data_IF_480572715797
#
_entry.id   IF_480572715797
#
_cell.length_a   1.000
_cell.length_b   1.000
_cell.length_c   1.000
_cell.angle_alpha   90.00
_cell.angle_beta   90.00
_cell.angle_gamma   90.00
#
_symmetry.space_group_name_H-M   'P 1'
#
loop_
_entity.id
_entity.type
_entity.pdbx_description
1 polymer ?
#
# COMPACT_ATOMS: atom_id res chain seq x y z
N UNK A 1 -35.18 58.40 25.79
CA UNK A 1 -35.50 58.29 24.19
C UNK A 1 -35.30 56.65 24.25
N UNK A 2 -36.47 56.25 24.36
CA UNK A 2 -36.68 55.42 23.26
C UNK A 2 -36.22 54.51 22.16
N UNK A 3 -35.85 53.53 22.43
CA UNK A 3 -36.50 51.85 21.68
C UNK A 3 -35.76 51.42 21.08
N UNK A 4 -35.61 49.58 20.92
CA UNK A 4 -36.24 48.55 20.52
C UNK A 4 -35.94 48.21 19.20
N UNK A 5 -35.36 47.28 19.13
CA UNK A 5 -35.86 45.90 18.50
C UNK A 5 -35.90 45.68 17.08
N UNK A 6 -35.18 44.76 17.03
CA UNK A 6 -35.70 43.60 15.56
C UNK A 6 -34.50 43.12 14.36
N UNK A 7 -33.80 41.93 13.95
CA UNK A 7 -34.39 40.69 13.99
C UNK A 7 -35.11 40.77 12.56
N UNK A 8 -34.39 40.43 11.25
CA UNK A 8 -35.00 39.82 10.23
C UNK A 8 -34.32 38.81 9.48
N UNK A 9 -34.14 37.57 9.17
CA UNK A 9 -33.52 36.34 8.25
C UNK A 9 -34.60 36.72 7.28
N UNK A 10 -33.78 36.69 5.60
CA UNK A 10 -34.68 36.10 4.61
C UNK A 10 -33.51 35.83 3.60
N UNK A 11 -32.75 34.51 2.73
CA UNK A 11 -33.79 33.71 2.14
C UNK A 11 -34.14 34.39 0.43
N UNK A 12 -33.85 34.42 -0.43
CA UNK A 12 -34.38 33.94 -2.03
C UNK A 12 -33.71 34.74 -2.93
N UNK A 13 -32.71 34.01 -4.00
CA UNK A 13 -33.46 33.29 -5.26
C UNK A 13 -33.92 33.67 -6.17
N UNK A 14 -33.59 33.80 -7.38
CA UNK A 14 -33.81 34.06 -8.60
C UNK A 14 -33.69 35.22 -9.47
N UNK A 15 -33.69 35.76 -10.10
CA UNK A 15 -32.95 35.38 -11.27
C UNK A 15 -32.61 35.98 -12.50
N UNK A 16 -32.35 35.94 -13.99
CA UNK A 16 -32.41 36.16 -15.06
C UNK A 16 -30.75 36.91 -15.42
N UNK A 17 -30.69 36.30 -16.41
CA UNK A 17 -29.95 36.14 -17.78
C UNK A 17 -30.41 37.44 -18.70
N UNK A 18 -29.34 38.08 -18.78
CA UNK A 18 -29.58 39.09 -20.05
C UNK A 18 -28.35 38.17 -20.99
N UNK A 19 -29.06 38.21 -22.12
CA UNK A 19 -28.15 37.71 -23.39
C UNK A 19 -28.30 39.12 -24.33
N UNK A 20 -27.20 38.75 -25.08
CA UNK A 20 -27.19 39.76 -26.14
C UNK A 20 -26.27 38.77 -27.47
N UNK A 21 -26.42 38.44 -28.71
CA UNK A 21 -26.24 37.99 -29.15
C UNK A 21 -25.90 38.55 -30.39
N UNK A 22 -25.25 37.41 -31.31
CA UNK A 22 -24.63 37.06 -32.51
C UNK A 22 -23.42 37.15 -33.69
N UNK A 23 -23.06 35.84 -33.77
CA UNK A 23 -23.85 35.50 -34.62
C UNK A 23 -22.68 34.63 -35.90
N UNK A 24 -22.32 33.57 -36.62
CA UNK A 24 -22.98 32.17 -37.11
C UNK A 24 -22.58 31.05 -37.52
N UNK A 25 -22.82 29.80 -36.90
CA UNK A 25 -23.62 28.86 -37.62
C UNK A 25 -23.14 28.11 -39.11
N UNK A 26 -22.97 27.10 -38.56
CA UNK A 26 -23.88 26.08 -39.72
C UNK A 26 -23.55 24.34 -39.03
N UNK A 27 -23.94 23.67 -38.51
CA UNK A 27 -25.56 23.04 -38.74
C UNK A 27 -25.40 21.77 -39.61
N UNK A 28 -25.79 20.79 -38.87
CA UNK A 28 -27.26 19.84 -39.29
C UNK A 28 -26.98 18.76 -37.64
N UNK A 29 -28.04 18.63 -37.67
CA UNK A 29 -29.02 17.55 -36.84
C UNK A 29 -28.45 16.52 -36.75
N UNK A 30 -28.84 16.08 -35.78
CA UNK A 30 -29.35 14.19 -35.53
C UNK A 30 -30.78 14.48 -35.66
N UNK A 31 -31.44 13.32 -36.32
CA UNK A 31 -33.04 13.06 -35.76
C UNK A 31 -32.17 11.29 -35.91
N UNK A 32 -33.21 10.78 -34.68
CA UNK A 32 -33.42 9.89 -34.06
C UNK A 32 -34.50 8.99 -35.33
N UNK A 33 -34.20 7.79 -35.63
CA UNK A 33 -35.29 6.79 -36.13
C UNK A 33 -34.76 5.03 -35.87
N UNK A 34 -35.88 4.88 -35.26
CA UNK A 34 -35.98 3.62 -34.38
C UNK A 34 -36.12 2.84 -35.87
N UNK A 35 -35.88 1.24 -35.27
CA UNK A 35 -36.33 -0.22 -36.32
C UNK A 35 -35.30 -0.42 -37.83
N UNK A 36 -35.28 -1.50 -37.68
CA UNK A 36 -34.20 -2.62 -39.05
C UNK A 36 -33.43 -3.45 -39.06
N UNK A 37 -34.26 -4.81 -38.26
CA UNK A 37 -33.64 -6.00 -38.30
C UNK A 37 -32.63 -5.84 -39.58
N UNK A 38 -30.96 -6.51 -39.40
CA UNK A 38 -30.27 -7.02 -40.19
C UNK A 38 -28.91 -7.89 -39.60
N UNK A 39 -29.28 -8.97 -39.94
CA UNK A 39 -28.26 -10.08 -40.10
C UNK A 39 -26.72 -9.55 -40.46
N UNK A 40 -25.79 -9.37 -39.69
CA UNK A 40 -24.06 -9.03 -39.87
C UNK A 40 -23.78 -11.03 -39.89
N UNK A 41 -23.44 -11.30 -40.97
CA UNK A 41 -22.98 -12.21 -41.11
C UNK A 41 -21.35 -12.87 -40.04
N UNK A 42 -21.43 -13.70 -39.48
CA UNK A 42 -20.03 -13.71 -38.88
C UNK A 42 -18.53 -14.20 -39.46
N UNK A 43 -17.90 -14.25 -39.97
CA UNK A 43 -16.31 -14.43 -40.99
C UNK A 43 -15.79 -15.02 -39.71
N UNK A 44 -16.19 -16.65 -40.49
CA UNK A 44 -15.22 -17.76 -40.09
C UNK A 44 -13.52 -17.77 -40.55
N UNK A 45 -12.90 -17.59 -38.82
CA UNK A 45 -11.23 -17.83 -38.92
C UNK A 45 -11.03 -18.98 -39.44
N UNK A 46 -10.02 -18.89 -40.39
CA UNK A 46 -9.71 -20.13 -40.31
C UNK A 46 -8.17 -20.43 -39.37
N UNK A 47 -8.16 -21.64 -38.63
CA UNK A 47 -7.47 -22.71 -38.27
C UNK A 47 -6.59 -22.77 -38.67
N UNK A 48 -5.01 -21.84 -39.06
CA UNK A 48 -3.83 -22.03 -38.96
C UNK A 48 -2.80 -21.81 -37.51
N UNK A 49 -2.61 -23.05 -36.81
CA UNK A 49 -1.93 -23.22 -35.68
C UNK A 49 -0.54 -23.14 -36.16
N UNK A 50 0.03 -22.14 -36.18
CA UNK A 50 2.07 -22.14 -36.65
C UNK A 50 1.98 -22.35 -35.16
N UNK A 51 2.74 -23.27 -34.56
CA UNK A 51 3.42 -23.39 -33.46
C UNK A 51 4.08 -22.73 -32.84
N UNK A 52 3.95 -21.71 -31.70
CA UNK A 52 4.95 -20.67 -31.23
C UNK A 52 5.03 -21.09 -29.66
N UNK A 53 6.21 -21.85 -30.55
CA UNK A 53 6.85 -22.33 -28.93
C UNK A 53 6.88 -21.43 -27.61
N UNK A 54 6.27 -21.64 -26.46
CA UNK A 54 5.94 -20.86 -25.23
C UNK A 54 6.97 -20.44 -24.80
N UNK A 55 7.52 -19.29 -24.94
CA UNK A 55 8.12 -18.30 -24.37
C UNK A 55 7.90 -18.52 -22.75
N UNK A 56 9.58 -19.19 -22.37
CA UNK A 56 9.67 -19.61 -20.98
C UNK A 56 8.61 -18.59 -19.78
N UNK A 57 7.68 -18.51 -20.10
CA UNK A 57 6.74 -18.18 -18.00
C UNK A 57 7.75 -18.45 -16.93
N UNK A 58 8.87 -18.22 -16.72
CA UNK A 58 9.48 -18.10 -15.10
C UNK A 58 8.82 -17.56 -14.15
N UNK A 59 7.90 -18.27 -13.86
CA UNK A 59 7.28 -17.93 -12.63
C UNK A 59 7.77 -17.27 -11.73
N UNK A 60 7.34 -15.90 -11.84
CA UNK A 60 7.32 -14.67 -11.31
C UNK A 60 7.11 -15.26 -9.75
N UNK A 61 8.27 -14.72 -8.81
CA UNK A 61 7.88 -15.03 -7.72
C UNK A 61 7.27 -13.25 -7.32
N UNK A 62 6.29 -13.55 -7.11
CA UNK A 62 5.27 -12.32 -6.24
C UNK A 62 5.88 -11.69 -5.53
N UNK A 63 6.89 -11.22 -5.51
CA UNK A 63 7.67 -10.58 -4.75
C UNK A 63 8.73 -9.25 -4.98
N UNK A 64 8.57 -8.14 -4.07
CA UNK A 64 9.47 -6.88 -4.49
C UNK A 64 10.78 -7.38 -5.34
N UNK A 65 10.79 -6.69 -6.33
CA UNK A 65 11.88 -6.99 -7.61
C UNK A 65 12.48 -6.05 -7.11
N UNK A 66 14.10 -6.16 -6.70
CA UNK A 66 15.20 -5.54 -6.79
C UNK A 66 16.17 -6.15 -7.43
N UNK A 67 16.61 -5.97 -8.43
CA UNK A 67 17.63 -6.45 -9.67
C UNK A 67 19.06 -6.20 -8.77
N UNK A 68 19.95 -6.59 -9.42
CA UNK A 68 21.48 -6.57 -9.16
C UNK A 68 21.49 -5.16 -9.41
N UNK A 69 21.44 -4.68 -10.52
CA UNK A 69 21.74 -3.44 -11.18
C UNK A 69 21.42 -2.33 -10.47
N UNK A 70 20.05 -2.45 -10.62
CA UNK A 70 19.09 -1.37 -9.20
C UNK A 70 20.12 -1.49 -7.90
N UNK A 71 19.80 -2.90 -7.26
CA UNK A 71 20.98 -2.61 -6.09
C UNK A 71 22.16 -1.73 -5.70
N UNK A 72 23.08 -2.46 -6.96
CA UNK A 72 23.99 -1.52 -6.97
C UNK A 72 24.71 -0.33 -6.90
N UNK A 73 23.24 0.24 -7.72
CA UNK A 73 22.83 1.83 -7.79
C UNK A 73 22.24 2.44 -6.84
N UNK A 74 21.19 1.58 -6.17
CA UNK A 74 20.79 2.20 -4.96
C UNK A 74 21.52 2.26 -3.70
N UNK A 75 22.81 1.49 -3.26
CA UNK A 75 23.54 1.08 -2.62
C UNK A 75 24.01 1.77 -1.61
N UNK A 76 24.58 3.27 -2.62
CA UNK A 76 25.49 4.66 -1.88
C UNK A 76 24.68 5.09 -1.07
N UNK A 77 23.17 5.05 -1.71
CA UNK A 77 22.16 5.84 -0.93
C UNK A 77 21.03 5.15 0.45
N UNK A 78 20.91 3.82 -0.52
CA UNK A 78 19.84 3.12 0.23
C UNK A 78 19.84 1.32 -0.17
N UNK A 79 20.26 0.84 1.22
CA UNK A 79 20.28 -0.56 1.59
C UNK A 79 18.99 -1.16 1.14
N UNK A 80 18.65 -2.08 -0.04
CA UNK A 80 17.29 -2.99 -0.05
C UNK A 80 17.65 -4.11 0.69
N UNK A 81 16.85 -4.36 1.90
CA UNK A 81 17.04 -5.58 2.50
C UNK A 81 15.53 -6.43 2.60
N UNK A 82 15.31 -7.29 1.09
CA UNK A 82 14.45 -7.82 1.20
C UNK A 82 15.18 -9.43 0.87
N UNK A 83 14.42 -10.17 1.24
CA UNK A 83 14.82 -11.71 1.57
C UNK A 83 15.28 -12.49 0.18
N UNK A 84 14.78 -11.62 -1.27
CA UNK A 84 15.44 -11.94 -2.42
C UNK A 84 16.63 -11.01 -2.25
N UNK A 85 17.36 -10.11 -1.62
CA UNK A 85 18.49 -9.21 -2.26
C UNK A 85 19.56 -9.81 -0.81
N UNK A 86 19.32 -10.44 -0.33
CA UNK A 86 20.01 -11.32 0.59
C UNK A 86 21.85 -11.45 0.53
N UNK A 87 21.82 -12.00 -0.68
CA UNK A 87 22.81 -12.44 -1.34
C UNK A 87 23.51 -11.04 -1.44
N UNK A 88 23.16 -10.08 -2.32
CA UNK A 88 23.88 -8.93 -2.65
C UNK A 88 24.06 -8.26 -1.40
N UNK A 89 23.45 -8.08 -0.32
CA UNK A 89 24.02 -7.52 1.12
C UNK A 89 25.02 -8.20 0.82
N UNK A 90 25.03 -9.56 1.67
CA UNK A 90 26.18 -10.05 1.61
C UNK A 90 27.95 -9.66 0.99
N UNK A 91 27.66 -9.83 0.47
CA UNK A 91 28.97 -9.22 -0.79
C UNK A 91 29.18 -7.93 -0.72
N UNK A 92 27.87 -7.09 -0.37
CA UNK A 92 28.44 -5.13 -0.40
C UNK A 92 28.71 -4.61 1.13
N UNK A 93 28.17 -5.39 1.97
CA UNK A 93 28.02 -4.62 3.40
C UNK A 93 29.30 -5.27 4.50
N UNK A 94 29.72 -4.45 5.74
CA UNK A 94 30.50 -5.19 6.38
C UNK A 94 29.52 -6.63 7.21
N UNK A 95 30.57 -7.55 7.53
CA UNK A 95 29.86 -8.99 8.13
C UNK A 95 29.14 -8.43 9.64
N UNK A 96 29.50 -7.44 10.06
CA UNK A 96 29.00 -7.18 11.39
C UNK A 96 27.30 -7.00 11.32
N UNK A 97 27.33 -5.46 9.96
CA UNK A 97 25.89 -5.22 9.71
C UNK A 97 25.52 -5.99 9.08
N UNK A 98 25.88 -7.11 8.20
CA UNK A 98 25.29 -7.94 7.39
C UNK A 98 24.47 -9.05 8.68
N UNK A 99 25.34 -9.20 9.63
CA UNK A 99 24.73 -10.60 10.52
C UNK A 99 23.50 -9.49 11.16
N UNK A 100 23.69 -8.41 11.49
CA UNK A 100 22.27 -7.54 12.30
C UNK A 100 20.86 -7.53 10.97
N UNK A 101 21.42 -7.41 10.03
CA UNK A 101 20.13 -7.12 8.85
C UNK A 101 19.62 -8.64 8.85
N UNK A 102 20.77 -9.20 8.91
CA UNK A 102 19.72 -11.20 8.46
C UNK A 102 19.37 -11.34 9.96
N UNK A 103 19.39 -11.07 10.88
CA UNK A 103 18.62 -10.90 12.68
C UNK A 103 17.28 -10.14 12.13
N UNK A 104 17.29 -9.07 11.59
CA UNK A 104 15.93 -8.39 11.48
C UNK A 104 15.05 -9.18 10.90
N UNK A 105 15.84 -9.35 9.71
CA UNK A 105 15.08 -10.04 8.41
C UNK A 105 14.14 -11.79 9.31
N UNK A 106 15.13 -12.53 9.87
CA UNK A 106 14.58 -13.48 10.52
C UNK A 106 13.63 -13.02 11.84
N UNK A 107 13.46 -12.25 12.33
CA UNK A 107 12.86 -11.66 13.69
C UNK A 107 11.61 -11.33 12.98
N UNK A 108 11.34 -10.55 11.59
CA UNK A 108 10.46 -10.53 11.10
C UNK A 108 9.16 -11.23 10.65
N UNK A 109 9.66 -12.28 10.21
CA UNK A 109 8.66 -13.29 9.78
C UNK A 109 8.07 -14.09 10.96
N UNK A 110 8.03 -13.45 12.16
CA UNK A 110 7.19 -14.03 13.06
C UNK A 110 5.80 -13.59 13.66
N UNK A 111 5.42 -15.10 13.85
CA UNK A 111 4.03 -14.88 14.61
C UNK A 111 3.26 -14.22 15.86
N UNK A 112 3.30 -12.94 15.77
CA UNK A 112 2.52 -12.38 17.05
C UNK A 112 1.55 -11.72 17.25
N UNK A 113 0.55 -12.73 16.90
CA UNK A 113 -0.91 -12.86 17.30
C UNK A 113 -0.39 -13.99 19.01
N UNK A 114 -1.62 -13.39 19.55
CA UNK A 114 -1.86 -13.90 20.99
C UNK A 114 -2.01 -15.34 20.42
N UNK A 115 -1.86 -16.22 21.43
CA UNK A 115 -2.07 -17.71 21.10
C UNK A 115 -3.43 -18.19 21.57
N UNK A 116 -4.16 -16.98 22.22
CA UNK A 116 -5.62 -16.95 21.95
C UNK A 116 -6.41 -16.72 20.90
N UNK A 117 -5.72 -15.79 19.90
CA UNK A 117 -6.30 -15.42 19.24
C UNK A 117 -6.28 -16.22 17.89
N UNK A 118 -5.09 -17.06 17.82
CA UNK A 118 -4.81 -18.25 17.10
C UNK A 118 -5.43 -19.77 17.45
N UNK A 119 -5.57 -20.08 18.07
CA UNK A 119 -6.67 -20.70 18.58
C UNK A 119 -8.26 -20.70 18.17
N UNK A 120 -8.69 -19.51 17.98
CA UNK A 120 -9.76 -19.18 17.68
C UNK A 120 -9.77 -19.19 15.75
N UNK A 121 -8.93 -18.63 15.22
CA UNK A 121 -8.98 -18.41 14.12
C UNK A 121 -8.42 -20.06 13.63
N UNK A 122 -8.18 -21.01 14.38
CA UNK A 122 -7.95 -22.27 14.07
C UNK A 122 -9.21 -23.38 13.88
N UNK A 123 -9.85 -22.92 15.11
CA UNK A 123 -11.69 -23.15 15.09
C UNK A 123 -12.26 -22.82 14.37
N UNK A 124 -12.09 -21.96 13.98
CA UNK A 124 -12.78 -21.24 12.60
C UNK A 124 -12.77 -21.43 11.10
N UNK A 125 -11.07 -22.20 10.64
CA UNK A 125 -10.63 -22.49 10.34
C UNK A 125 -10.98 -24.28 9.70
N UNK A 126 -11.47 -24.79 10.72
CA UNK A 126 -11.46 -26.01 10.71
C UNK A 126 -12.78 -26.28 10.96
N UNK A 127 -13.77 -24.91 10.40
CA UNK A 127 -15.56 -25.20 10.05
C UNK A 127 -16.19 -25.22 8.78
N UNK A 128 -16.90 -26.21 8.77
CA UNK A 128 -17.45 -26.80 7.14
C UNK A 128 -18.20 -25.16 6.59
N UNK A 129 -18.21 -24.78 5.71
CA UNK A 129 -18.92 -23.21 4.83
C UNK A 129 -20.48 -23.21 5.64
N UNK A 130 -21.13 -24.18 5.67
CA UNK A 130 -22.36 -24.03 5.82
C UNK A 130 -22.84 -23.63 7.27
N UNK A 131 -21.39 -23.91 8.23
CA UNK A 131 -21.68 -23.05 9.47
C UNK A 131 -20.77 -21.93 9.92
N UNK A 132 -19.90 -21.99 9.03
CA UNK A 132 -18.97 -20.43 8.95
C UNK A 132 -19.38 -19.39 9.23
N UNK A 133 -20.15 -18.93 8.71
CA UNK A 133 -20.61 -17.83 9.37
C UNK A 133 -21.11 -17.34 10.98
N UNK A 134 -22.00 -18.48 11.09
CA UNK A 134 -22.16 -18.37 12.53
C UNK A 134 -21.01 -19.01 13.28
N UNK A 135 -19.93 -19.46 13.16
CA UNK A 135 -18.92 -19.61 13.81
C UNK A 135 -17.91 -18.56 13.93
N UNK A 136 -17.60 -17.75 13.19
CA UNK A 136 -17.05 -16.64 13.04
C UNK A 136 -17.86 -15.60 13.68
N UNK A 137 -18.71 -15.41 14.10
CA UNK A 137 -19.99 -14.56 15.26
C UNK A 137 -19.91 -14.89 16.13
N UNK A 138 -19.72 -16.41 16.48
CA UNK A 138 -19.29 -16.43 17.77
C UNK A 138 -17.86 -16.71 18.47
N UNK A 139 -17.46 -17.33 17.75
CA UNK A 139 -15.40 -17.14 18.14
C UNK A 139 -15.38 -15.43 18.49
N UNK A 140 -15.77 -14.49 17.95
CA UNK A 140 -15.52 -13.14 17.40
C UNK A 140 -16.43 -12.17 18.48
N UNK A 141 -16.98 -12.46 19.37
CA UNK A 141 -18.33 -11.99 20.00
C UNK A 141 -17.38 -11.01 20.81
N UNK A 142 -17.27 -9.86 20.81
CA UNK A 142 -16.83 -8.40 21.65
C UNK A 142 -17.95 -7.72 22.53
N UNK A 143 -17.73 -7.82 23.91
CA UNK A 143 -18.50 -6.84 24.79
C UNK A 143 -19.11 -5.24 24.08
N UNK A 144 -19.84 -4.88 23.63
CA UNK A 144 -20.73 -3.60 22.90
C UNK A 144 -19.73 -2.48 23.86
N UNK A 145 -19.31 -2.04 24.79
CA UNK A 145 -18.60 -0.83 25.84
C UNK A 145 -17.28 -1.35 25.09
N UNK A 146 -16.81 -2.76 25.08
CA UNK A 146 -15.10 -2.64 25.34
C UNK A 146 -14.83 -2.54 24.30
N UNK A 147 -13.68 -0.91 24.50
CA UNK A 147 -12.93 -0.24 23.49
C UNK A 147 -11.07 -0.63 23.39
N UNK A 148 -10.71 -2.26 24.06
CA UNK A 148 -9.63 -2.54 24.58
C UNK A 148 -9.04 -2.82 22.89
N UNK A 149 -7.59 -2.99 22.78
CA UNK A 149 -6.97 -3.14 21.68
C UNK A 149 -7.20 -4.38 20.99
N UNK A 150 -7.46 -5.83 22.14
CA UNK A 150 -7.79 -6.81 22.04
C UNK A 150 -9.27 -7.15 21.38
N UNK A 151 -10.14 -6.27 22.22
CA UNK A 151 -11.67 -6.47 21.35
C UNK A 151 -11.83 -5.92 20.06
N UNK A 152 -11.09 -4.40 19.86
CA UNK A 152 -10.65 -4.20 18.39
C UNK A 152 -10.01 -4.86 17.38
N UNK A 153 -9.37 -5.79 17.56
CA UNK A 153 -8.67 -6.57 16.75
C UNK A 153 -9.45 -7.86 16.10
N UNK A 154 -10.30 -8.15 17.34
CA UNK A 154 -11.06 -9.07 17.06
C UNK A 154 -12.63 -8.80 16.37
N UNK A 155 -12.67 -6.87 16.33
CA UNK A 155 -13.26 -6.63 15.94
C UNK A 155 -12.76 -6.52 13.57
N UNK A 156 -12.08 -6.15 13.96
CA UNK A 156 -11.52 -6.85 12.44
C UNK A 156 -11.18 -7.95 12.17
N UNK A 157 -11.03 -8.87 12.52
CA UNK A 157 -11.05 -10.44 12.27
C UNK A 157 -12.31 -10.79 11.92
N UNK A 158 -13.31 -10.22 12.92
CA UNK A 158 -14.47 -10.91 12.66
C UNK A 158 -14.99 -10.10 10.94
N UNK A 159 -15.28 -8.93 10.79
CA UNK A 159 -15.60 -7.94 9.57
C UNK A 159 -15.28 -8.56 8.54
N UNK A 160 -13.33 -9.11 8.48
CA UNK A 160 -12.80 -9.26 7.37
C UNK A 160 -13.06 -10.72 6.91
N UNK A 161 -13.56 -11.72 8.04
CA UNK A 161 -13.91 -12.86 7.21
C UNK A 161 -14.75 -13.05 7.35
N UNK A 162 -16.15 -12.12 7.71
CA UNK A 162 -17.36 -12.48 7.04
C UNK A 162 -17.72 -11.70 5.42
N UNK A 163 -16.79 -10.63 5.27
CA UNK A 163 -16.58 -9.82 3.98
C UNK A 163 -16.33 -11.33 2.67
N UNK A 164 -15.11 -11.73 3.35
CA UNK A 164 -14.35 -12.89 2.65
C UNK A 164 -15.58 -13.76 2.32
N UNK A 165 -16.03 -15.01 3.33
CA UNK A 165 -16.85 -15.96 3.23
C UNK A 165 -18.28 -15.34 2.12
N UNK A 166 -18.66 -14.52 2.71
CA UNK A 166 -19.81 -13.51 1.67
C UNK A 166 -19.97 -14.00 0.44
N UNK A 167 -18.68 -13.59 0.30
CA UNK A 167 -18.43 -13.59 -1.71
C UNK A 167 -18.85 -15.16 -2.13
N UNK A 168 -18.91 -16.21 -1.03
CA UNK A 168 -18.79 -18.23 -1.50
C UNK A 168 -20.38 -18.57 -1.80
N UNK A 169 -21.32 -17.66 -1.31
CA UNK A 169 -22.26 -17.94 -0.84
C UNK A 169 -23.46 -18.74 -2.07
N UNK A 170 -23.03 -18.12 -3.05
CA UNK A 170 -23.92 -18.37 -3.94
C UNK A 170 -22.83 -18.68 -5.21
N UNK A 171 -21.57 -19.03 -4.92
CA UNK A 171 -20.45 -19.51 -6.05
C UNK A 171 -19.91 -20.97 -5.75
N UNK A 172 -20.08 -22.19 -6.95
CA UNK A 172 -19.65 -22.74 -7.00
C UNK A 172 -19.01 -23.54 -8.30
N UNK A 173 -17.79 -23.90 -7.87
CA UNK A 173 -16.78 -23.88 -6.95
C UNK A 173 -16.62 -22.84 -6.05
N UNK A 174 -16.28 -22.95 -4.76
CA UNK A 174 -16.09 -21.54 -4.00
C UNK A 174 -14.64 -21.15 -4.06
N UNK A 175 -14.35 -20.57 -5.37
CA UNK A 175 -13.17 -19.95 -6.00
C UNK A 175 -13.91 -18.68 -6.68
N UNK A 176 -12.93 -17.71 -5.99
CA UNK A 176 -13.14 -16.04 -6.62
C UNK A 176 -12.32 -16.45 -7.98
N UNK A 177 -12.56 -15.64 -8.93
CA UNK A 177 -12.07 -15.21 -10.23
C UNK A 177 -10.71 -14.76 -10.31
N UNK A 178 -9.71 -14.67 -10.50
CA UNK A 178 -8.31 -14.50 -10.21
C UNK A 178 -8.54 -13.53 -11.64
N UNK A 179 -8.61 -13.77 -12.83
CA UNK A 179 -8.57 -12.53 -14.06
C UNK A 179 -9.41 -11.31 -13.82
N UNK A 180 -8.73 -10.61 -13.07
CA UNK A 180 -9.31 -9.31 -13.01
C UNK A 180 -8.82 -7.86 -13.14
N UNK A 181 -9.13 -7.32 -13.05
CA UNK A 181 -8.57 -5.76 -13.46
C UNK A 181 -7.61 -5.10 -11.78
N UNK A 182 -6.36 -4.68 -11.62
CA UNK A 182 -6.24 -4.19 -10.98
C UNK A 182 -7.00 -3.23 -9.67
N UNK A 183 -7.64 -2.68 -10.78
CA UNK A 183 -8.59 -1.93 -9.54
C UNK A 183 -9.66 -2.80 -9.49
N UNK A 184 -10.34 -3.53 -9.88
CA UNK A 184 -11.36 -4.60 -9.41
C UNK A 184 -10.56 -5.65 -8.24
N UNK A 185 -8.97 -5.80 -8.23
CA UNK A 185 -8.46 -6.63 -7.11
C UNK A 185 -8.49 -5.60 -6.04
N UNK A 186 -8.12 -4.29 -5.92
CA UNK A 186 -7.92 -3.03 -5.15
C UNK A 186 -9.29 -3.56 -4.37
N UNK A 187 -10.32 -3.02 -4.87
CA UNK A 187 -11.94 -2.92 -4.64
C UNK A 187 -12.50 -4.05 -3.86
N UNK A 188 -12.28 -4.98 -4.60
CA UNK A 188 -12.89 -6.54 -4.13
C UNK A 188 -12.34 -7.48 -3.03
N UNK A 189 -11.13 -7.21 -3.10
CA UNK A 189 -9.97 -7.82 -2.46
C UNK A 189 -9.35 -7.12 -1.20
N UNK A 190 -8.96 -6.18 -1.62
CA UNK A 190 -7.77 -5.36 -0.87
C UNK A 190 -8.51 -4.55 0.48
N UNK A 191 -9.26 -3.63 -0.43
CA UNK A 191 -10.62 -2.74 0.51
C UNK A 191 -11.16 -3.20 1.49
N UNK A 192 -11.56 -4.15 1.56
CA UNK A 192 -12.60 -4.83 2.70
C UNK A 192 -11.78 -4.77 3.97
N UNK A 193 -10.19 -5.67 3.42
CA UNK A 193 -9.41 -5.61 4.43
C UNK A 193 -8.73 -4.31 5.34
N UNK A 194 -8.89 -3.60 4.16
CA UNK A 194 -7.95 -2.20 4.74
C UNK A 194 -9.54 -1.59 5.67
N UNK A 195 -10.81 -1.73 5.35
CA UNK A 195 -11.58 -0.96 5.64
C UNK A 195 -12.19 -1.62 7.16
N UNK A 196 -12.15 -2.40 7.06
CA UNK A 196 -12.14 -3.56 8.75
C UNK A 196 -10.81 -3.19 10.01
N UNK A 197 -9.50 -2.70 9.00
CA UNK A 197 -8.69 -2.04 9.90
C UNK A 197 -8.76 -1.14 10.72
N UNK A 198 -9.35 -0.38 9.02
CA UNK A 198 -9.51 1.42 9.96
C UNK A 198 -10.76 1.18 10.54
N UNK A 199 -11.77 0.71 10.47
CA UNK A 199 -12.50 0.83 11.47
C UNK A 199 -12.32 0.08 12.88
N UNK A 200 -11.78 -0.55 13.46
CA UNK A 200 -11.18 -1.13 14.28
C UNK A 200 -10.06 0.12 15.11
N UNK A 201 -9.42 0.63 14.43
CA UNK A 201 -7.82 2.07 14.50
C UNK A 201 -8.44 3.23 13.44
N UNK A 202 -9.48 3.83 14.31
CA UNK A 202 -9.74 5.09 13.46
C UNK A 202 -8.80 5.83 14.23
N UNK A 203 -7.63 5.92 13.81
CA UNK A 203 -6.45 7.07 14.30
C UNK A 203 -5.79 7.18 12.67
N UNK A 204 -5.98 6.90 11.67
CA UNK A 204 -5.93 6.86 10.37
C UNK A 204 -6.83 7.04 9.21
N UNK A 205 -6.47 7.76 8.50
CA UNK A 205 -7.36 7.56 7.27
C UNK A 205 -6.80 7.21 6.06
N UNK A 206 -7.63 6.61 5.47
CA UNK A 206 -7.35 5.98 4.16
C UNK A 206 -7.71 6.36 2.69
N UNK A 207 -6.46 7.42 2.20
CA UNK A 207 -7.23 7.29 0.88
C UNK A 207 -6.93 6.25 -0.15
N UNK A 208 -7.99 6.30 -1.43
CA UNK A 208 -8.05 5.16 -2.15
C UNK A 208 -7.76 5.55 -3.64
N UNK A 209 -7.34 4.78 -4.19
CA UNK A 209 -7.32 4.90 -5.93
C UNK A 209 -6.14 6.19 -6.00
N UNK A 210 -5.03 6.06 -7.00
CA UNK A 210 -4.28 7.45 -7.68
C UNK A 210 -4.61 8.56 -6.72
N UNK A 211 -4.18 8.60 -5.57
CA UNK A 211 -4.14 9.73 -4.55
C UNK A 211 -2.80 10.44 -4.58
N UNK A 212 -2.21 11.75 -5.40
CA UNK A 212 -1.21 12.42 -5.05
C UNK A 212 -0.58 12.11 -3.61
N UNK A 213 0.93 11.59 -3.58
CA UNK A 213 1.81 11.64 -3.13
C UNK A 213 2.21 13.01 -2.31
N UNK A 214 1.65 13.40 -1.16
CA UNK A 214 2.12 15.21 -0.45
C UNK A 214 3.81 15.17 -0.43
N UNK A 215 3.95 13.36 0.11
CA UNK A 215 5.84 13.82 0.68
C UNK A 215 6.31 14.38 -0.39
N UNK A 216 6.14 14.13 -2.06
CA UNK A 216 6.95 14.55 -2.52
C UNK A 216 7.04 15.46 -2.65
N UNK A 217 5.91 16.50 -2.77
CA UNK A 217 6.22 18.06 -2.83
C UNK A 217 6.65 18.47 -1.45
N UNK A 218 7.28 17.67 -0.09
CA UNK A 218 7.74 18.40 0.66
C UNK A 218 9.24 18.25 0.53
N UNK A 219 9.67 17.22 -0.08
CA UNK A 219 10.87 16.32 -0.38
C UNK A 219 11.51 17.52 -1.34
N UNK A 220 10.64 17.33 -2.77
CA UNK A 220 10.85 18.63 -3.51
C UNK A 220 11.34 20.20 -3.29
N UNK A 221 10.87 20.57 -2.10
CA UNK A 221 11.13 21.95 -1.10
C UNK A 221 12.30 22.08 -0.39
N UNK A 222 12.46 20.81 0.37
CA UNK A 222 13.64 20.33 1.32
C UNK A 222 15.03 19.98 0.59
N UNK A 223 14.92 20.01 -0.74
CA UNK A 223 16.61 19.73 -1.14
C UNK A 223 16.25 20.08 -2.82
N UNK A 224 15.79 21.53 -3.02
CA UNK A 224 15.19 22.34 -4.21
C UNK A 224 15.41 21.28 -5.58
N UNK A 225 14.12 19.83 -5.48
CA UNK A 225 14.70 19.25 -6.71
C UNK A 225 12.97 19.41 -7.32
N UNK A 226 12.77 18.88 -8.39
CA UNK A 226 11.41 18.15 -9.16
C UNK A 226 11.13 17.17 -9.09
N UNK A 227 11.02 15.88 -8.67
CA UNK A 227 11.06 14.67 -9.06
C UNK A 227 9.69 14.81 -9.62
N UNK A 228 8.58 15.15 -9.99
CA UNK A 228 7.27 15.31 -10.64
C UNK A 228 6.30 14.11 -9.38
N UNK A 229 5.03 14.89 -9.98
CA UNK A 229 3.69 14.24 -9.08
C UNK A 229 4.07 12.61 -9.50
N UNK A 230 3.65 11.91 -8.23
CA UNK A 230 3.06 10.59 -8.01
C UNK A 230 1.76 10.15 -7.61
N UNK A 231 1.04 9.26 -7.99
CA UNK A 231 0.33 8.75 -7.15
C UNK A 231 0.28 7.27 -6.76
N UNK A 232 -0.41 6.94 -5.73
CA UNK A 232 -0.57 5.94 -5.37
C UNK A 232 -2.09 4.95 -4.84
N UNK A 233 -1.84 3.91 -4.77
CA UNK A 233 -3.70 3.14 -4.97
C UNK A 233 -3.91 3.17 -3.31
N UNK A 234 -3.18 2.96 -2.48
CA UNK A 234 -3.73 2.98 -0.91
C UNK A 234 -3.25 4.16 -0.53
N UNK A 235 -3.03 5.05 0.00
CA UNK A 235 -2.13 5.84 1.04
C UNK A 235 -3.10 5.51 2.37
N UNK A 236 -2.10 5.74 3.82
CA UNK A 236 -2.32 5.99 4.71
C UNK A 236 -2.03 6.93 5.46
N UNK A 237 -2.52 7.48 6.16
CA UNK A 237 -2.33 9.39 6.66
C UNK A 237 -3.14 9.33 8.00
N UNK A 238 -1.91 9.26 9.18
CA UNK A 238 -2.43 9.81 10.18
C UNK A 238 -3.28 11.11 10.22
N UNK A 239 -4.29 10.76 11.51
CA UNK A 239 -5.02 11.95 11.66
C UNK A 239 -4.56 13.23 12.31
N UNK A 240 -4.19 12.89 13.26
CA UNK A 240 -3.19 14.11 14.10
C UNK A 240 -2.50 15.17 13.51
N UNK A 241 -1.99 15.50 12.21
CA UNK A 241 -1.19 15.81 11.54
C UNK A 241 -0.76 15.27 10.07
N UNK A 242 -1.62 14.39 9.57
CA UNK A 242 -1.89 14.28 8.09
C UNK A 242 -0.67 13.72 7.74
N UNK A 243 0.45 13.75 8.08
CA UNK A 243 1.46 13.25 7.63
C UNK A 243 1.32 11.72 6.73
N UNK A 244 1.79 11.28 5.71
CA UNK A 244 1.73 10.27 4.96
C UNK A 244 2.75 8.86 5.95
N UNK A 245 2.07 8.13 6.43
CA UNK A 245 2.43 6.88 7.27
C UNK A 245 2.82 5.68 6.22
N UNK A 246 1.73 4.96 6.04
CA UNK A 246 1.87 3.92 4.88
C UNK A 246 1.28 4.22 3.10
N UNK A 247 2.63 3.52 2.39
CA UNK A 247 1.65 3.53 0.95
C UNK A 247 1.85 2.32 0.40
N UNK A 248 0.73 2.12 -0.61
CA UNK A 248 0.43 1.02 -0.89
C UNK A 248 0.16 0.62 -2.57
N UNK A 249 1.03 0.27 -3.37
CA UNK A 249 1.14 0.11 -5.05
C UNK A 249 1.12 -1.71 -4.94
N UNK A 250 -0.13 -1.10 -5.94
CA UNK A 250 -0.45 -3.02 -6.81
C UNK A 250 -0.09 -3.06 -8.29
N UNK A 251 1.16 -3.83 -8.39
CA UNK A 251 2.01 -4.16 -9.64
C UNK A 251 1.02 -4.91 -10.70
N UNK A 252 0.03 -4.21 -10.92
CA UNK A 252 -1.15 -5.06 -11.89
C UNK A 252 -1.89 -5.87 -11.90
N UNK A 253 -2.90 -6.62 -12.16
CA UNK A 253 -3.70 -7.54 -11.93
C UNK A 253 -3.22 -8.42 -11.19
N UNK A 254 -3.78 -9.52 -10.33
CA UNK A 254 -3.52 -10.49 -9.45
C UNK A 254 -3.09 -11.65 -10.44
N UNK A 255 -3.66 -11.69 -11.49
CA UNK A 255 -3.10 -12.78 -12.66
C UNK A 255 -2.31 -12.17 -13.95
N UNK A 256 -0.94 -12.21 -14.02
CA UNK A 256 -0.70 -11.89 -15.31
C UNK A 256 0.01 -10.17 -15.53
N UNK A 257 0.34 -10.30 -14.04
CA UNK A 257 1.39 -9.13 -14.20
C UNK A 257 2.62 -8.71 -15.02
N UNK A 258 2.80 -7.84 -15.24
CA UNK A 258 3.86 -7.56 -16.39
C UNK A 258 5.32 -7.43 -14.99
N UNK A 259 6.39 -8.18 -15.49
CA UNK A 259 7.52 -7.99 -15.05
C UNK A 259 7.84 -6.55 -14.94
N UNK A 260 7.81 -5.78 -16.15
CA UNK A 260 8.75 -4.54 -16.38
C UNK A 260 7.95 -3.53 -15.29
N UNK A 261 6.26 -3.29 -15.30
CA UNK A 261 5.19 -2.57 -14.54
C UNK A 261 5.88 -3.21 -13.12
N UNK A 262 6.20 -4.10 -12.26
CA UNK A 262 6.45 -4.37 -11.02
C UNK A 262 7.90 -4.26 -10.90
N UNK A 263 8.70 -3.78 -11.52
CA UNK A 263 9.97 -3.39 -11.43
C UNK A 263 10.26 -1.90 -11.16
N UNK A 264 9.38 -0.88 -12.37
CA UNK A 264 8.85 0.54 -12.05
C UNK A 264 8.12 0.45 -10.96
N UNK A 265 7.35 0.07 -10.57
CA UNK A 265 6.39 -0.13 -8.91
C UNK A 265 7.27 -0.09 -7.58
N UNK A 266 8.15 -1.05 -7.79
CA UNK A 266 9.08 -1.12 -6.60
C UNK A 266 10.23 0.01 -6.65
N UNK A 267 10.81 0.72 -7.46
CA UNK A 267 12.00 1.65 -7.65
C UNK A 267 10.95 3.13 -7.41
N UNK A 268 9.45 3.02 -7.66
CA UNK A 268 8.42 3.82 -7.10
C UNK A 268 8.11 4.12 -5.44
N UNK A 269 7.81 3.20 -4.86
CA UNK A 269 7.64 2.66 -3.73
C UNK A 269 8.62 2.90 -3.19
N UNK A 270 10.15 2.93 -3.25
CA UNK A 270 11.26 3.20 -2.31
C UNK A 270 11.48 4.18 -2.56
N UNK A 271 11.42 5.37 -3.42
CA UNK A 271 11.51 6.31 -3.36
C UNK A 271 10.56 6.98 -2.91
N UNK A 272 9.35 6.61 -2.93
CA UNK A 272 7.86 7.52 -2.32
C UNK A 272 8.36 7.31 -0.43
N UNK A 273 9.25 5.79 -0.18
CA UNK A 273 9.13 5.97 1.02
C UNK A 273 10.20 6.94 1.96
N UNK A 274 11.33 6.93 0.70
CA UNK A 274 12.20 7.67 1.34
C UNK A 274 12.02 9.21 1.49
N UNK A 275 11.03 9.94 0.02
CA UNK A 275 10.47 11.22 0.58
C UNK A 275 9.19 11.47 1.72
N UNK A 276 8.56 10.08 2.41
CA UNK A 276 7.67 10.06 3.11
C UNK A 276 8.39 10.34 4.39
N UNK A 277 9.82 9.68 4.79
CA UNK A 277 11.06 9.08 5.64
C UNK A 277 11.21 11.20 5.88
N UNK A 278 11.58 11.76 4.74
CA UNK A 278 12.12 13.54 4.91
C UNK A 278 10.81 14.02 5.44
N UNK A 279 9.43 13.76 4.73
CA UNK A 279 8.24 14.88 5.88
C UNK A 279 8.03 14.65 6.56
N UNK A 280 8.47 13.02 7.52
CA UNK A 280 8.02 13.08 8.97
C UNK A 280 9.48 14.02 10.12
N UNK A 281 10.78 13.81 8.85
CA UNK A 281 11.77 14.88 9.36
C UNK A 281 11.25 16.61 9.36
N UNK A 282 10.53 17.00 8.42
CA UNK A 282 10.22 18.19 8.07
C UNK A 282 10.45 18.92 9.22
N UNK A 283 9.45 18.83 10.07
CA UNK A 283 8.95 19.72 11.33
C UNK A 283 10.28 19.06 12.59
N UNK A 284 10.96 18.61 12.69
CA UNK A 284 12.28 17.75 13.39
C UNK A 284 13.33 17.58 12.94
N UNK A 285 13.99 18.50 12.17
CA UNK A 285 15.34 18.60 11.78
C UNK A 285 16.34 18.81 12.66
N UNK A 286 16.31 18.93 13.64
CA UNK A 286 17.11 19.40 14.96
C UNK A 286 17.40 18.31 15.72
N UNK A 287 16.27 17.55 15.84
CA UNK A 287 16.84 16.10 16.77
C UNK A 287 17.62 14.94 16.85
N UNK A 288 18.05 14.41 17.42
CA UNK A 288 19.13 13.49 17.40
C UNK A 288 18.81 12.62 16.72
N UNK A 289 19.92 12.22 15.83
CA UNK A 289 20.09 10.99 15.50
C UNK A 289 19.83 9.09 15.72
N UNK A 290 20.33 9.36 17.29
CA UNK A 290 19.99 7.83 17.52
C UNK A 290 18.46 7.75 17.91
N UNK A 291 17.65 8.79 18.08
CA UNK A 291 15.90 8.35 17.99
C UNK A 291 15.50 8.36 16.27
N UNK A 292 16.27 9.69 15.48
CA UNK A 292 16.00 9.02 14.28
C UNK A 292 16.07 8.16 13.48
N UNK A 293 16.92 7.19 13.64
CA UNK A 293 17.24 5.87 13.08
C UNK A 293 16.13 5.27 13.31
N UNK A 294 15.42 5.68 14.22
CA UNK A 294 14.49 4.74 15.21
C UNK A 294 13.15 4.90 14.33
N UNK A 295 12.82 5.99 13.63
CA UNK A 295 12.01 6.79 12.66
C UNK A 295 11.55 6.09 11.77
N UNK A 296 10.60 5.13 11.05
CA UNK A 296 10.20 4.86 9.94
C UNK A 296 8.66 5.13 9.05
N UNK A 297 8.85 4.80 8.00
CA UNK A 297 7.93 4.86 6.68
C UNK A 297 7.48 4.10 6.41
N UNK A 298 6.19 3.19 6.32
CA UNK A 298 6.02 1.88 6.16
C UNK A 298 5.47 1.59 4.04
N UNK A 299 5.59 0.71 3.59
CA UNK A 299 5.32 0.49 2.21
C UNK A 299 4.67 -0.94 2.21
N UNK A 300 3.71 -0.96 1.52
CA UNK A 300 3.28 -2.37 0.99
C UNK A 300 3.18 -2.24 -0.67
N UNK A 301 3.82 -3.66 -1.00
CA UNK A 301 3.45 -3.71 -2.64
C UNK A 301 3.04 -5.06 -2.39
N UNK A 302 2.38 -5.06 -3.40
CA UNK A 302 1.44 -6.17 -4.46
C UNK A 302 1.46 -6.83 -5.15
N UNK A 303 1.63 -7.81 -5.50
CA UNK A 303 2.16 -8.51 -6.89
C UNK A 303 1.41 -9.75 -6.56
N UNK A 304 0.69 -9.91 -7.70
CA UNK A 304 0.02 -11.40 -7.93
C UNK A 304 -0.96 -11.08 -6.54
N UNK A 305 -1.20 -12.13 -6.02
CA UNK A 305 -2.35 -12.05 -4.55
C UNK A 305 -1.11 -11.86 -3.36
N UNK A 306 0.21 -11.71 -3.84
CA UNK A 306 1.16 -11.62 -2.14
C UNK A 306 1.55 -9.71 -1.87
N UNK A 307 1.02 -9.65 -0.51
CA UNK A 307 1.40 -8.38 -0.09
C UNK A 307 2.96 -9.03 0.53
N UNK A 308 3.42 -7.86 0.71
CA UNK A 308 4.73 -7.46 1.08
C UNK A 308 5.16 -6.24 2.03
N UNK A 309 5.11 -6.14 2.99
CA UNK A 309 5.59 -4.90 4.19
C UNK A 309 7.17 -5.05 3.92
N UNK A 310 7.06 -3.38 3.57
CA UNK A 310 8.78 -3.12 4.39
C UNK A 310 8.67 -1.70 5.01
N UNK A 311 9.92 -1.60 5.52
CA UNK A 311 9.67 -0.14 6.46
C UNK A 311 11.10 0.22 5.86
N UNK A 312 10.90 1.56 5.97
CA UNK A 312 12.37 2.43 5.39
C UNK A 312 12.84 3.30 6.47
N UNK A 313 13.99 3.54 6.98
CA UNK A 313 14.63 4.37 8.14
C UNK A 313 16.01 4.61 7.90
N UNK A 314 16.51 5.53 8.32
CA UNK A 314 18.39 6.17 8.66
C UNK A 314 18.78 5.17 9.30
N UNK A 315 19.78 4.72 8.59
CA UNK A 315 20.74 4.00 9.10
C UNK A 315 22.40 4.29 9.29
N UNK A 316 22.33 5.41 8.38
CA UNK A 316 23.64 6.27 8.15
C UNK A 316 23.67 7.52 7.96
N UNK A 317 24.50 8.25 7.79
CA UNK A 317 25.04 9.65 7.57
C UNK A 317 24.60 9.27 5.74
N UNK A 318 23.55 10.00 5.35
CA UNK A 318 23.31 10.20 3.84
C UNK A 318 22.54 8.69 2.95
N UNK A 319 22.67 7.55 4.40
CA UNK A 319 22.14 6.11 4.26
C UNK A 319 20.50 5.85 4.70
N UNK A 320 20.33 4.89 4.32
CA UNK A 320 18.81 4.40 4.32
C UNK A 320 18.71 3.04 4.25
N UNK A 321 17.68 2.38 4.89
CA UNK A 321 17.70 0.70 5.15
C UNK A 321 16.34 0.58 4.78
N UNK A 322 16.02 0.00 3.84
CA UNK A 322 14.61 -0.53 3.18
C UNK A 322 14.58 -2.17 4.27
N UNK A 323 13.79 -2.36 4.35
CA UNK A 323 13.59 -3.89 5.16
C UNK A 323 12.09 -4.55 5.23
N UNK A 324 12.42 -5.45 4.75
CA UNK A 324 11.32 -6.32 4.84
C UNK A 324 10.72 -6.96 5.77
N UNK A 325 9.20 -6.44 6.01
CA UNK A 325 8.72 -6.78 7.74
C UNK A 325 7.93 -8.29 7.33
N UNK A 326 7.45 -8.30 6.92
CA UNK A 326 6.22 -9.19 6.18
C UNK A 326 5.55 -9.58 5.18
N UNK A 327 5.32 -10.81 4.96
CA UNK A 327 4.50 -11.34 3.16
C UNK A 327 3.57 -12.13 4.00
N UNK A 328 2.10 -11.43 3.29
CA UNK A 328 1.13 -12.77 2.88
C UNK A 328 0.74 -12.95 1.80
N UNK A 329 -0.39 -14.33 1.50
CA UNK A 329 -0.90 -14.09 0.20
C UNK A 329 -2.90 -14.14 0.94
N UNK A 330 -3.58 -13.58 -0.13
CA UNK A 330 -4.65 -13.23 -0.21
C UNK A 330 -5.18 -14.30 -0.85
N UNK A 331 -6.34 -14.94 -0.42
CA UNK A 331 -6.91 -16.30 -0.77
C UNK A 331 -7.63 -15.64 -1.71
N UNK A 332 -7.98 -16.99 -2.84
CA UNK A 332 -8.89 -16.56 -3.95
C UNK A 332 -9.94 -17.57 -3.26
N UNK A 333 -9.93 -18.52 -2.89
CA UNK A 333 -10.92 -19.55 -2.25
C UNK A 333 -11.12 -19.85 -1.32
N UNK A 334 -12.25 -20.79 -0.65
CA UNK A 334 -12.47 -20.84 0.48
C UNK A 334 -11.70 -21.83 1.62
N UNK A 335 -11.26 -22.75 0.76
CA UNK A 335 -10.18 -24.22 0.84
C UNK A 335 -8.52 -23.16 1.18
N UNK A 336 -8.63 -22.17 1.09
CA UNK A 336 -7.32 -20.96 1.20
C UNK A 336 -7.60 -20.06 2.99
N UNK A 337 -8.68 -20.05 3.40
CA UNK A 337 -9.26 -19.47 4.24
C UNK A 337 -7.94 -19.23 4.98
N UNK A 338 -7.45 -20.09 5.56
CA UNK A 338 -6.68 -20.30 6.51
C UNK A 338 -5.45 -19.23 6.88
N UNK A 339 -5.07 -18.92 4.81
CA UNK A 339 -3.89 -17.79 4.82
C UNK A 339 -4.76 -16.38 5.40
N UNK A 340 -5.74 -16.11 6.09
CA UNK A 340 -6.26 -14.99 6.76
C UNK A 340 -5.51 -15.32 8.12
N UNK A 341 -4.89 -16.29 8.95
CA UNK A 341 -3.68 -16.04 9.95
C UNK A 341 -2.68 -15.17 10.01
N UNK A 342 -2.29 -15.35 8.43
CA UNK A 342 -1.11 -14.52 8.24
C UNK A 342 -1.03 -12.99 7.57
N UNK A 343 -2.56 -13.31 7.69
CA UNK A 343 -3.11 -11.54 6.74
C UNK A 343 -3.15 -10.68 8.65
N UNK A 344 -3.76 -11.55 9.29
CA UNK A 344 -4.11 -10.48 10.75
C UNK A 344 -2.75 -10.49 11.24
N UNK A 345 -1.73 -11.20 11.25
CA UNK A 345 0.07 -11.33 11.58
C UNK A 345 0.08 -9.97 11.17
N UNK A 346 -0.11 -9.81 9.72
CA UNK A 346 0.42 -9.14 9.13
C UNK A 346 -0.08 -7.23 9.32
N UNK A 347 -1.28 -7.29 9.69
CA UNK A 347 -1.85 -6.04 9.98
C UNK A 347 -1.58 -5.97 11.58
N UNK A 348 -1.32 -7.00 12.38
CA UNK A 348 -1.10 -7.25 13.89
C UNK A 348 0.46 -6.08 13.57
N UNK A 349 1.76 -6.60 13.03
CA UNK A 349 2.58 -5.93 12.88
C UNK A 349 2.41 -4.60 12.62
N UNK A 350 1.99 -4.07 11.11
CA UNK A 350 1.50 -2.49 11.52
C UNK A 350 1.03 -2.08 12.38
N UNK A 351 -0.02 -2.40 13.20
CA UNK A 351 -0.56 -1.63 14.41
C UNK A 351 0.35 -1.52 15.76
N UNK A 352 1.52 -2.72 15.34
CA UNK A 352 2.46 -2.68 16.52
C UNK A 352 3.30 -1.55 16.73
N UNK A 353 4.14 -1.50 14.93
CA UNK A 353 5.00 -0.48 14.79
C UNK A 353 4.06 1.15 14.31
N UNK A 354 3.10 1.05 13.96
CA UNK A 354 2.06 2.56 13.94
C UNK A 354 2.19 3.29 15.79
N UNK A 355 1.96 1.98 16.46
CA UNK A 355 2.22 2.52 17.96
C UNK A 355 3.29 3.09 18.54
N UNK A 356 4.23 2.13 18.52
CA UNK A 356 5.61 3.04 18.52
C UNK A 356 5.74 3.97 17.94
N UNK A 357 5.72 4.04 16.54
CA UNK A 357 6.11 5.48 15.95
C UNK A 357 5.47 6.69 16.39
N UNK A 358 4.14 6.29 17.06
CA UNK A 358 3.40 7.54 17.30
C UNK A 358 4.01 7.75 19.10
N UNK A 359 4.89 6.62 19.66
CA UNK A 359 5.02 7.35 20.80
C UNK A 359 6.38 7.61 20.69
N UNK A 360 7.52 7.28 19.51
CA UNK A 360 9.01 7.75 19.82
C UNK A 360 8.56 9.09 18.63
N UNK A 361 7.62 9.41 18.02
CA UNK A 361 7.30 10.83 17.82
C UNK A 361 7.34 11.96 18.62
N UNK A 362 6.51 11.62 19.87
CA UNK A 362 6.09 12.18 20.79
C UNK A 362 7.40 12.56 21.72
N UNK A 363 8.18 11.93 21.49
CA UNK A 363 9.75 11.44 22.14
C UNK A 363 10.41 13.11 21.47
N UNK A 364 10.35 12.27 20.01
CA UNK A 364 11.56 14.02 19.24
C UNK A 364 10.62 14.55 19.53
N UNK A 365 9.40 15.29 18.97
CA UNK A 365 9.07 16.57 19.53
C UNK A 365 9.65 17.39 20.69
N UNK A 366 9.45 16.78 21.79
CA UNK A 366 9.79 17.13 22.75
C UNK A 366 11.24 17.65 23.29
N UNK A 367 12.18 17.04 22.36
CA UNK A 367 13.76 17.69 22.97
C UNK A 367 14.04 18.88 21.96
N UNK A 368 14.51 19.50 23.25
CA UNK A 368 15.29 20.59 22.99
C UNK A 368 16.53 20.79 23.42
N UNK A 369 17.54 19.89 22.88
CA UNK A 369 18.91 19.49 23.95
C UNK A 369 20.19 20.04 22.89
N UNK A 370 21.38 20.39 23.63
CA UNK A 370 22.48 20.16 22.73
C UNK A 370 23.03 18.81 22.29
N UNK A 371 22.69 19.06 20.93
CA UNK A 371 22.64 17.82 20.54
C UNK A 371 23.79 17.91 19.15
N UNK A 372 24.89 17.16 19.47
CA UNK A 372 26.18 17.25 18.25
C UNK A 372 26.06 17.07 16.97
N UNK A 373 24.88 16.25 16.68
CA UNK A 373 24.39 15.59 15.17
C UNK A 373 23.08 15.62 14.74
N UNK A 374 22.43 16.50 14.24
CA UNK A 374 21.44 16.19 13.74
C UNK A 374 21.01 15.91 12.54
N UNK A 375 19.90 15.28 12.18
CA UNK A 375 19.22 14.62 11.37
C UNK A 375 18.97 15.56 10.04
N UNK A 376 19.03 17.11 10.21
CA UNK A 376 19.40 17.36 8.80
C UNK A 376 20.84 17.53 7.98
N UNK A 377 21.76 17.09 8.77
CA UNK A 377 23.28 16.61 8.31
C UNK A 377 23.22 15.31 7.69
N UNK A 378 22.09 14.49 8.11
CA UNK A 378 22.10 13.08 8.36
C UNK A 378 21.35 12.28 6.30
N UNK A 379 19.90 13.42 6.00
CA UNK A 379 19.46 13.17 5.27
C UNK A 379 19.33 13.98 4.00
N UNK A 380 19.23 12.87 2.97
CA UNK A 380 20.19 13.24 1.55
C UNK A 380 19.12 12.57 0.66
N UNK A 381 18.71 13.71 -0.53
CA UNK A 381 18.39 13.28 -1.97
C UNK A 381 19.50 12.76 -2.87
N UNK A 382 19.31 11.86 -2.93
CA UNK A 382 20.17 11.44 -4.54
C UNK A 382 20.04 12.71 -5.75
N UNK A 383 20.74 13.40 -5.85
CA UNK A 383 20.79 14.10 -7.46
C UNK A 383 21.00 13.57 -8.44
N UNK A 384 21.23 12.12 -8.65
CA UNK A 384 21.03 11.34 -9.87
C UNK A 384 20.21 11.09 -10.07
N UNK A 385 19.68 10.99 -11.45
CA UNK A 385 18.51 10.79 -12.29
C UNK A 385 18.18 9.37 -12.15
N UNK A 386 18.60 8.79 -11.58
CA UNK A 386 17.85 7.32 -11.42
C UNK A 386 17.59 6.95 -10.45
N UNK A 387 17.70 7.95 -9.27
CA UNK A 387 16.36 7.62 -8.53
C UNK A 387 14.98 8.17 -8.82
N UNK A 388 14.85 8.54 -9.83
CA UNK A 388 13.94 9.32 -10.54
C UNK A 388 13.46 8.25 -11.48
N UNK A 389 14.07 8.13 -12.41
CA UNK A 389 14.16 7.11 -13.75
C UNK A 389 13.36 5.82 -13.67
N UNK A 390 12.00 5.95 -13.18
CA UNK A 390 11.10 4.95 -13.20
C UNK A 390 11.02 3.85 -14.34
N UNK A 391 11.67 4.55 -15.40
CA UNK A 391 12.13 3.61 -17.24
C UNK A 391 12.68 2.52 -16.60
N UNK A 392 12.40 1.60 -16.44
CA UNK A 392 12.70 0.01 -16.71
C UNK A 392 13.74 -0.06 -18.20
N UNK A 393 15.46 -0.18 -17.27
CA UNK A 393 16.20 -0.58 -18.58
C UNK A 393 16.09 -1.81 -19.09
N UNK A 394 16.45 -2.07 -20.39
CA UNK A 394 16.14 -3.32 -20.51
C UNK A 394 17.11 -4.28 -19.65
N UNK A 395 18.25 -3.64 -19.49
CA UNK A 395 19.23 -4.55 -18.43
C UNK A 395 18.99 -4.65 -17.30
N UNK A 396 18.13 -3.89 -17.01
CA UNK A 396 17.40 -4.34 -15.43
C UNK A 396 16.83 -5.82 -15.15
N UNK A 397 16.21 -6.04 -16.19
CA UNK A 397 15.47 -7.51 -16.73
C UNK A 397 16.38 -8.93 -16.99
N UNK A 398 17.70 -8.84 -17.34
CA UNK A 398 18.33 -9.99 -17.43
C UNK A 398 18.87 -10.50 -16.19
N UNK A 399 18.62 -10.10 -14.70
CA UNK A 399 19.15 -10.78 -13.88
C UNK A 399 18.60 -11.16 -12.28
N UNK A 400 17.59 -11.46 -13.05
CA UNK A 400 15.88 -11.59 -11.98
C UNK A 400 16.46 -13.24 -11.31
N UNK A 401 17.88 -13.16 -10.65
CA UNK A 401 17.94 -14.82 -9.87
C UNK A 401 17.01 -14.70 -8.83
N UNK A 402 16.23 -15.50 -9.32
CA UNK A 402 15.14 -16.47 -8.40
C UNK A 402 15.81 -16.80 -6.99
#
# INVERSE_FOLDING_TARGET
>A
ERVLRKRETETDSDSDYVEKSKKRKKGRRNEYHDSGLREQQIPTISNNYSEVEPAQQTALTNKPIVTKMMYDEYFPYLICAFNSTINYIKETIKKETYVEIKKMLQMNDRLILQESVVKKLETIFETDYSEIESKIIEETVVEANDQSESSRFTFFIRYTLLDFVTNFKYITPRVLDCDMSERTFIVECLAPIFRSFRNAFPDNKIWWIEKDATSIKVANKMFEDDIGSRKVDILIQRLTDNKEILNTEVSGPPFKSALPHTVGDTKKLLMMSVCSLCQLFSDNLDCGTEDAKRIRTYSIQVIGNRLTLFAVSLTDRKKYLALEMATCLIPFSFDTISHFTKIFNFFRIIRTEFKEQNQLRKKISNLADNINTRVRDWLYFPDDSFFYNLKIIPEDIDKVVI
#
